data_IF_075559192942
#
_entry.id   IF_075559192942
#
_cell.length_a   1.000
_cell.length_b   1.000
_cell.length_c   1.000
_cell.angle_alpha   90.00
_cell.angle_beta   90.00
_cell.angle_gamma   90.00
#
_symmetry.space_group_name_H-M   'P 1'
#
loop_
_entity.id
_entity.type
_entity.pdbx_description
1 polymer ?
#
# COMPACT_ATOMS: atom_id res chain seq x y z
N UNK A 1 12.83 -4.56 -13.78
CA UNK A 1 13.29 -3.55 -13.99
C UNK A 1 14.96 -4.06 -14.13
N UNK A 2 15.56 -4.02 -13.15
CA UNK A 2 17.09 -4.12 -13.17
C UNK A 2 17.44 -5.71 -13.74
N UNK A 3 16.76 -6.67 -14.00
CA UNK A 3 16.94 -7.81 -14.40
C UNK A 3 17.08 -7.62 -16.02
N UNK A 4 15.91 -6.85 -16.68
CA UNK A 4 15.57 -6.59 -17.55
C UNK A 4 16.44 -5.90 -18.42
N UNK A 5 17.33 -4.83 -17.49
CA UNK A 5 18.10 -4.24 -17.88
C UNK A 5 19.58 -4.55 -18.11
N UNK A 6 19.89 -6.19 -17.77
CA UNK A 6 20.95 -7.01 -17.66
C UNK A 6 21.72 -7.05 -16.74
N UNK A 7 21.48 -6.55 -15.70
CA UNK A 7 22.07 -7.22 -14.36
C UNK A 7 21.93 -8.48 -14.09
N UNK A 8 22.98 -9.09 -13.81
CA UNK A 8 23.38 -10.31 -12.95
C UNK A 8 22.98 -10.78 -12.00
N UNK A 9 21.89 -11.33 -12.11
CA UNK A 9 20.71 -12.11 -10.83
C UNK A 9 21.80 -11.89 -9.31
N UNK A 10 23.01 -12.56 -9.53
CA UNK A 10 23.30 -12.28 -8.37
C UNK A 10 23.83 -10.58 -7.97
N UNK A 11 24.01 -9.88 -8.00
CA UNK A 11 23.63 -7.99 -7.70
C UNK A 11 22.13 -8.64 -6.91
N UNK A 12 21.37 -8.51 -7.95
CA UNK A 12 20.15 -8.59 -7.40
C UNK A 12 19.71 -9.60 -5.75
N UNK A 13 20.52 -10.33 -5.51
CA UNK A 13 20.00 -11.52 -4.81
C UNK A 13 21.16 -11.02 -3.53
N UNK A 14 22.38 -10.36 -3.55
CA UNK A 14 23.17 -9.72 -2.63
C UNK A 14 22.12 -7.96 -2.12
N UNK A 15 21.22 -8.03 -3.06
CA UNK A 15 20.26 -6.47 -2.59
C UNK A 15 19.10 -7.03 -1.83
N UNK A 16 18.61 -8.13 -1.89
CA UNK A 16 17.80 -8.87 -1.05
C UNK A 16 18.48 -9.10 -0.12
N UNK A 17 19.51 -9.88 -0.06
CA UNK A 17 19.97 -10.48 1.76
C UNK A 17 20.46 -9.63 2.32
N UNK A 18 20.70 -8.20 1.95
CA UNK A 18 21.49 -6.58 2.69
C UNK A 18 19.94 -6.27 3.16
N UNK A 19 18.86 -6.23 2.33
CA UNK A 19 17.63 -5.88 2.87
C UNK A 19 16.93 -6.47 3.80
N UNK A 20 17.13 -7.56 3.84
CA UNK A 20 17.03 -8.78 4.96
C UNK A 20 17.51 -8.71 6.16
N UNK A 21 19.13 -8.31 6.13
CA UNK A 21 19.97 -8.52 7.13
C UNK A 21 19.57 -7.03 7.70
N UNK A 22 19.17 -6.14 7.03
CA UNK A 22 18.79 -4.67 7.76
C UNK A 22 17.52 -4.84 8.62
N UNK A 23 16.75 -5.51 8.13
CA UNK A 23 15.55 -5.39 8.61
C UNK A 23 15.59 -6.61 9.88
N UNK A 24 16.58 -7.46 10.16
CA UNK A 24 16.50 -8.46 11.08
C UNK A 24 17.18 -7.65 12.33
N UNK A 25 18.29 -6.97 11.81
CA UNK A 25 19.05 -6.11 12.46
C UNK A 25 18.70 -5.01 13.75
N UNK A 26 17.11 -4.42 12.56
CA UNK A 26 16.42 -3.22 13.00
C UNK A 26 15.98 -4.10 14.13
N UNK A 27 15.01 -5.11 13.85
CA UNK A 27 14.09 -5.47 15.11
C UNK A 27 14.52 -5.91 16.29
N UNK A 28 15.95 -6.30 15.79
CA UNK A 28 16.61 -6.93 17.59
C UNK A 28 17.35 -5.40 18.19
N UNK A 29 17.97 -4.27 17.03
CA UNK A 29 18.39 -3.25 17.96
C UNK A 29 17.21 -2.36 18.47
N UNK A 30 16.07 -2.06 18.09
CA UNK A 30 14.90 -1.19 18.23
C UNK A 30 13.79 -2.26 19.31
N UNK A 31 14.13 -1.67 20.26
CA UNK A 31 12.50 -2.15 20.57
C UNK A 31 11.10 -1.89 20.24
N UNK A 32 10.87 -0.18 19.80
CA UNK A 32 10.00 -0.11 19.19
C UNK A 32 9.58 -1.14 17.91
N UNK A 33 10.57 -1.27 17.06
CA UNK A 33 10.07 -2.22 16.06
C UNK A 33 10.02 -3.61 16.42
N UNK A 34 10.46 -4.11 17.44
CA UNK A 34 10.27 -5.58 17.74
C UNK A 34 8.61 -5.75 18.69
N UNK A 35 8.23 -4.71 18.99
CA UNK A 35 7.07 -4.48 19.94
C UNK A 35 6.24 -4.18 19.44
N UNK A 36 5.95 -3.89 18.72
CA UNK A 36 5.16 -3.57 16.93
C UNK A 36 5.06 -4.55 15.90
N UNK A 37 6.50 -5.63 16.00
CA UNK A 37 6.37 -6.66 15.27
C UNK A 37 5.32 -7.82 15.73
N UNK A 38 5.92 -7.70 17.00
CA UNK A 38 5.37 -8.81 17.77
C UNK A 38 3.43 -8.18 18.33
N UNK A 39 3.48 -7.40 18.23
CA UNK A 39 1.73 -6.99 18.22
C UNK A 39 1.26 -7.37 16.97
N UNK A 40 1.44 -7.16 16.01
CA UNK A 40 1.10 -7.49 14.55
C UNK A 40 0.92 -8.72 14.43
N UNK A 41 2.03 -9.36 15.04
CA UNK A 41 1.69 -11.74 15.23
C UNK A 41 0.97 -12.06 16.21
N UNK A 42 0.79 -11.52 17.28
CA UNK A 42 0.00 -12.32 18.49
C UNK A 42 -1.32 -11.54 18.69
N UNK A 43 -1.98 -10.58 17.51
CA UNK A 43 -3.60 -10.51 17.60
C UNK A 43 -4.13 -10.46 19.36
N UNK A 44 -3.38 -9.93 20.10
CA UNK A 44 -3.48 -9.60 21.20
C UNK A 44 -4.10 -8.54 21.33
N UNK A 45 -5.44 -8.32 21.33
CA UNK A 45 -5.75 -6.60 21.59
C UNK A 45 -5.68 -5.47 20.53
N UNK A 46 -6.33 -5.48 19.57
CA UNK A 46 -5.85 -4.44 18.58
C UNK A 46 -6.33 -3.33 19.83
N UNK A 47 -5.40 -2.42 19.86
CA UNK A 47 -5.84 -0.68 20.39
C UNK A 47 -7.21 -0.50 19.75
N UNK A 48 -8.24 -0.34 19.70
CA UNK A 48 -9.02 0.31 19.15
C UNK A 48 -8.74 1.53 18.65
N UNK A 49 -7.63 2.26 19.33
CA UNK A 49 -7.09 3.97 18.95
C UNK A 49 -5.82 3.48 17.80
N UNK A 50 -5.55 2.48 17.60
CA UNK A 50 -4.77 2.22 16.08
C UNK A 50 -5.09 2.61 14.78
N UNK A 51 -4.96 3.41 14.21
CA UNK A 51 -5.75 3.75 12.97
C UNK A 51 -5.47 2.38 11.81
N UNK A 52 -5.25 1.40 11.75
CA UNK A 52 -5.14 0.42 11.24
C UNK A 52 -7.19 0.00 11.89
N UNK A 53 -7.20 -0.34 12.91
CA UNK A 53 -8.35 -0.92 13.04
C UNK A 53 -9.47 0.22 13.00
N UNK A 54 -9.08 1.58 13.46
CA UNK A 54 -10.50 2.23 12.43
C UNK A 54 -10.75 2.25 11.11
N UNK A 55 -9.41 2.21 10.42
CA UNK A 55 -9.50 1.94 8.82
C UNK A 55 -10.37 0.85 8.53
N UNK A 56 -10.09 -0.57 9.12
CA UNK A 56 -11.04 -1.54 9.32
C UNK A 56 -12.50 -1.63 9.46
N UNK A 57 -12.49 -0.58 10.81
CA UNK A 57 -14.12 -0.26 10.91
C UNK A 57 -15.07 0.74 9.94
N UNK A 58 -14.31 1.48 9.38
CA UNK A 58 -14.85 2.20 8.40
C UNK A 58 -14.93 1.80 6.91
N UNK A 59 -13.79 0.60 6.74
CA UNK A 59 -14.48 -0.15 5.96
C UNK A 59 -15.81 -1.30 6.10
N UNK A 60 -15.74 -2.11 7.35
CA UNK A 60 -17.04 -2.51 7.14
C UNK A 60 -18.54 -1.99 7.77
N UNK A 61 -18.20 -0.33 8.01
CA UNK A 61 -19.03 0.39 7.97
C UNK A 61 -20.07 1.06 6.55
N UNK A 62 -18.71 1.25 5.53
CA UNK A 62 -19.47 1.77 4.26
C UNK A 62 -19.94 0.75 3.72
N UNK A 63 -19.84 -0.82 4.40
CA UNK A 63 -20.18 -1.97 3.37
C UNK A 63 -20.27 -2.15 1.89
N UNK A 64 -21.34 -2.07 0.95
CA UNK A 64 -21.12 -2.93 -0.53
C UNK A 64 -21.70 -1.06 -0.94
N UNK A 65 -22.19 0.00 -0.77
CA UNK A 65 -22.66 0.95 -1.31
C UNK A 65 -22.00 1.86 -0.54
N UNK A 66 -21.47 2.24 0.28
CA UNK A 66 -21.19 3.26 1.47
C UNK A 66 -22.37 3.96 2.02
N UNK A 67 -21.72 4.90 3.38
CA UNK A 67 -22.92 5.23 4.37
C UNK A 67 -22.78 6.79 3.82
N UNK A 68 -22.03 7.16 2.54
CA UNK A 68 -22.58 8.54 1.52
C UNK A 68 -21.80 9.87 2.19
N UNK A 69 -21.37 10.90 1.37
CA UNK A 69 -20.25 11.70 1.05
C UNK A 69 -20.51 12.61 2.26
N UNK A 70 -21.39 12.46 3.33
CA UNK A 70 -21.56 13.24 4.51
C UNK A 70 -21.12 12.75 5.90
N UNK A 71 -21.07 11.52 6.02
CA UNK A 71 -21.92 10.84 7.51
C UNK A 71 -20.37 10.10 7.50
N UNK A 72 -18.88 10.44 7.04
CA UNK A 72 -18.04 9.70 7.56
C UNK A 72 -17.75 10.26 8.98
N UNK A 73 -17.75 9.11 9.80
CA UNK A 73 -16.95 8.73 11.45
C UNK A 73 -15.28 9.36 11.34
N UNK A 74 -14.59 8.86 10.58
CA UNK A 74 -13.43 8.94 9.98
C UNK A 74 -13.09 10.73 10.18
N UNK A 75 -14.31 11.42 9.34
CA UNK A 75 -13.89 12.76 8.77
C UNK A 75 -14.22 13.48 9.73
N UNK A 76 -14.85 13.50 11.27
CA UNK A 76 -15.61 14.02 12.45
C UNK A 76 -14.20 13.98 13.90
N UNK A 77 -13.30 12.73 13.22
CA UNK A 77 -12.40 12.45 14.74
C UNK A 77 -10.91 12.39 14.02
N UNK A 78 -10.62 12.36 12.60
CA UNK A 78 -9.53 12.54 12.57
C UNK A 78 -9.34 14.05 11.62
N UNK A 79 -9.71 15.30 12.04
CA UNK A 79 -9.31 16.48 10.94
C UNK A 79 -8.25 16.90 11.48
N UNK A 80 -7.56 16.23 12.49
CA UNK A 80 -6.14 16.82 13.00
C UNK A 80 -4.99 16.12 12.68
N UNK A 81 -5.18 15.19 11.84
CA UNK A 81 -4.05 13.82 11.57
C UNK A 81 -3.97 13.14 10.36
N UNK A 82 -5.07 13.72 9.23
CA UNK A 82 -5.46 13.21 7.93
C UNK A 82 -3.83 13.36 7.26
N UNK A 83 -3.00 12.95 7.16
CA UNK A 83 -1.78 12.75 6.69
C UNK A 83 -2.36 11.65 5.65
N UNK A 84 -2.15 11.92 4.25
CA UNK A 84 -2.01 11.21 2.69
C UNK A 84 -2.24 10.25 2.73
N UNK A 85 -2.10 8.94 3.51
CA UNK A 85 -1.90 7.53 3.34
C UNK A 85 -3.54 6.65 3.75
N UNK A 86 -4.47 7.62 4.37
CA UNK A 86 -5.79 7.06 4.73
C UNK A 86 -6.73 7.29 3.58
N UNK A 87 -6.87 7.64 2.42
CA UNK A 87 -7.34 8.13 1.46
C UNK A 87 -8.67 6.26 1.61
N UNK A 88 -8.11 5.64 1.15
CA UNK A 88 -8.43 4.39 0.78
C UNK A 88 -9.59 4.02 1.79
N UNK A 89 -9.51 4.00 3.31
CA UNK A 89 -10.78 3.81 3.84
C UNK A 89 -11.70 4.71 3.89
N UNK A 90 -11.48 6.20 3.80
CA UNK A 90 -12.83 7.05 3.44
C UNK A 90 -13.16 6.70 2.40
N UNK A 91 -12.61 6.56 1.43
CA UNK A 91 -13.63 5.74 0.07
C UNK A 91 -14.09 4.78 0.13
N UNK A 92 -13.99 4.17 1.37
CA UNK A 92 -14.69 2.44 1.33
C UNK A 92 -16.14 2.98 2.32
N UNK A 93 -15.45 4.04 3.11
CA UNK A 93 -16.56 4.45 4.14
C UNK A 93 -17.93 5.23 3.24
N UNK A 94 -17.13 6.09 2.41
CA UNK A 94 -18.24 7.03 1.84
C UNK A 94 -19.07 6.20 0.47
N UNK A 95 -17.99 5.38 -0.26
CA UNK A 95 -18.54 4.97 -1.51
C UNK A 95 -18.88 3.42 -1.62
N UNK A 96 -18.31 2.93 -0.58
CA UNK A 96 -18.38 1.56 -0.16
C UNK A 96 -16.98 0.63 -0.99
N UNK A 97 -17.95 -0.82 -1.19
CA UNK A 97 -16.47 -1.69 -1.72
C UNK A 97 -16.80 -1.32 -3.18
N UNK A 98 -17.76 -0.43 -3.89
CA UNK A 98 -17.62 -0.25 -4.86
C UNK A 98 -16.58 0.94 -5.57
N UNK A 99 -16.71 1.87 -4.85
CA UNK A 99 -15.72 2.92 -4.75
C UNK A 99 -14.00 2.31 -4.86
N UNK A 100 -13.65 1.35 -3.74
CA UNK A 100 -12.29 0.29 -3.75
C UNK A 100 -12.49 -0.06 -5.35
N UNK A 101 -13.13 -0.39 -5.93
CA UNK A 101 -12.95 -1.37 -6.95
C UNK A 101 -12.57 -0.81 -8.19
N UNK A 102 -13.44 0.43 -8.24
CA UNK A 102 -13.01 1.72 -9.19
C UNK A 102 -11.86 2.15 -9.29
N UNK A 103 -11.27 1.97 -7.95
CA UNK A 103 -9.43 2.73 -7.94
C UNK A 103 -9.00 1.46 -8.05
N UNK A 104 -9.41 0.58 -7.61
CA UNK A 104 -8.62 -0.53 -8.07
C UNK A 104 -8.14 -0.92 -9.51
N UNK A 105 -9.11 -0.15 -10.77
CA UNK A 105 -8.96 -0.80 -11.88
C UNK A 105 -9.12 0.22 -13.07
N UNK A 106 -8.86 1.45 -11.96
CA UNK A 106 -8.09 2.81 -12.44
C UNK A 106 -6.31 2.45 -12.54
N UNK A 107 -6.46 2.03 -10.95
CA UNK A 107 -4.88 1.89 -11.13
C UNK A 107 -4.02 0.52 -12.26
N UNK A 108 -5.07 -0.38 -12.33
CA UNK A 108 -4.49 -1.49 -12.84
C UNK A 108 -4.71 -0.89 -14.74
N UNK A 109 -5.56 -0.32 -14.63
CA UNK A 109 -5.56 0.29 -16.26
C UNK A 109 -4.59 1.45 -16.78
N UNK A 110 -4.09 1.60 -15.39
CA UNK A 110 -3.07 3.27 -15.77
C UNK A 110 -1.63 2.09 -16.16
N UNK A 111 -1.49 1.03 -15.05
CA UNK A 111 -0.51 -0.10 -15.48
C UNK A 111 -0.56 -0.89 -16.81
N UNK A 112 -1.72 -0.97 -17.29
CA UNK A 112 -1.96 -1.48 -18.78
C UNK A 112 -1.06 -0.53 -19.76
N UNK A 113 -1.72 0.52 -19.46
CA UNK A 113 -1.48 1.86 -20.68
C UNK A 113 0.41 1.97 -20.23
N UNK A 114 0.60 1.97 -19.62
CA UNK A 114 1.83 2.17 -19.32
C UNK A 114 3.15 0.82 -19.79
N UNK A 115 2.03 -0.16 -19.61
CA UNK A 115 2.97 -1.56 -20.65
C UNK A 115 2.49 -1.64 -21.88
N UNK A 116 1.53 -0.80 -22.72
CA UNK A 116 1.33 -0.54 -24.27
C UNK A 116 2.31 0.63 -24.29
N UNK A 117 2.51 1.87 -23.92
CA UNK A 117 3.56 3.01 -24.39
C UNK A 117 5.01 2.07 -24.58
N UNK A 118 5.03 1.39 -23.07
CA UNK A 118 6.85 0.54 -23.17
C UNK A 118 6.97 -0.33 -24.22
N UNK A 119 5.81 -0.91 -25.16
CA UNK A 119 5.95 -1.62 -25.55
C UNK A 119 6.18 -0.84 -27.48
N UNK A 120 5.51 0.38 -27.30
CA UNK A 120 5.64 1.05 -28.32
C UNK A 120 6.78 2.46 -28.43
N UNK A 121 7.99 1.98 -27.59
CA UNK A 121 9.23 2.55 -26.91
C UNK A 121 10.22 2.84 -28.06
N UNK A 122 10.65 3.49 -28.78
CA UNK A 122 11.74 3.68 -29.82
C UNK A 122 12.95 3.17 -28.93
N UNK A 123 13.22 2.84 -28.07
CA UNK A 123 14.62 2.92 -27.29
C UNK A 123 14.59 2.34 -25.66
N UNK A 124 15.56 1.14 -25.74
CA UNK A 124 14.93 0.46 -24.52
C UNK A 124 15.07 1.36 -22.54
N UNK A 125 15.37 2.37 -23.13
CA UNK A 125 15.50 3.18 -21.77
C UNK A 125 14.20 3.75 -21.63
N UNK A 126 13.58 4.19 -22.69
CA UNK A 126 11.69 4.74 -22.85
C UNK A 126 11.32 3.85 -22.36
N UNK A 127 10.97 2.47 -22.80
CA UNK A 127 10.48 1.36 -22.78
C UNK A 127 10.27 0.88 -20.98
N UNK A 128 11.51 1.03 -20.49
CA UNK A 128 12.30 0.76 -19.03
C UNK A 128 11.34 1.78 -18.28
N UNK A 129 11.54 3.01 -18.33
CA UNK A 129 11.14 3.90 -17.86
C UNK A 129 9.67 3.91 -17.64
N UNK A 130 8.81 3.81 -19.02
CA UNK A 130 7.46 3.45 -18.94
C UNK A 130 6.69 2.63 -17.96
N UNK A 131 7.58 1.14 -17.67
CA UNK A 131 7.43 -0.03 -16.80
C UNK A 131 7.53 0.80 -15.75
N UNK A 132 8.48 1.48 -15.13
CA UNK A 132 8.96 1.32 -14.12
C UNK A 132 7.93 2.59 -13.38
N UNK A 133 7.86 3.72 -14.06
CA UNK A 133 6.88 4.26 -13.67
C UNK A 133 5.35 3.79 -13.61
N UNK A 134 4.52 2.72 -14.07
CA UNK A 134 3.56 2.28 -14.03
C UNK A 134 3.30 1.47 -12.64
N UNK A 135 4.53 0.76 -12.92
CA UNK A 135 5.21 -0.26 -11.65
C UNK A 135 4.80 0.37 -10.70
N UNK A 136 5.83 1.18 -10.21
CA UNK A 136 5.83 2.52 -8.64
C UNK A 136 4.25 2.62 -8.53
N UNK A 137 3.49 3.29 -8.94
CA UNK A 137 2.29 3.90 -8.58
C UNK A 137 1.63 2.58 -8.29
N UNK A 138 1.42 2.06 -9.48
CA UNK A 138 0.48 0.21 -8.57
C UNK A 138 1.07 0.03 -7.70
N UNK A 139 2.16 -0.37 -7.53
CA UNK A 139 3.07 -1.14 -6.07
C UNK A 139 2.60 0.05 -4.95
N UNK A 140 2.80 1.52 -4.99
CA UNK A 140 2.86 2.04 -3.99
C UNK A 140 1.32 1.89 -3.34
N UNK A 141 -0.13 1.67 -4.65
CA UNK A 141 -1.19 1.55 -4.34
C UNK A 141 -1.64 0.49 -3.46
N UNK A 142 -1.10 -0.30 -4.36
CA UNK A 142 -1.31 -1.84 -3.67
C UNK A 142 -0.57 -2.15 -2.29
N UNK A 143 0.26 -1.56 -1.96
CA UNK A 143 0.99 -1.63 -0.93
C UNK A 143 0.18 -1.10 0.82
N UNK A 144 -0.53 0.45 0.19
CA UNK A 144 -1.09 1.48 1.17
C UNK A 144 -2.60 0.34 1.12
N UNK A 145 -3.44 0.05 -0.11
CA UNK A 145 -4.43 -1.41 0.08
C UNK A 145 -3.96 -2.39 1.11
N UNK A 146 -2.75 -3.33 1.41
CA UNK A 146 -2.44 -4.52 2.48
C UNK A 146 -2.25 -4.08 3.43
N UNK A 147 -1.98 -1.92 3.56
CA UNK A 147 -1.75 -1.50 4.70
C UNK A 147 -3.28 -1.22 5.71
N UNK A 148 -3.68 -0.87 5.19
CA UNK A 148 -5.49 -0.38 5.28
C UNK A 148 -6.28 -2.04 5.89
N UNK A 149 -5.83 -3.00 4.95
CA UNK A 149 -6.28 -4.10 5.17
C UNK A 149 -6.02 -4.66 6.64
N UNK A 150 -4.78 -4.37 7.27
CA UNK A 150 -3.84 -5.26 8.31
C UNK A 150 -2.67 -6.17 7.73
N UNK A 151 -2.75 -6.37 5.95
CA UNK A 151 -1.72 -7.66 6.06
C UNK A 151 -0.56 -7.10 6.46
N UNK A 152 -0.37 -5.98 6.23
CA UNK A 152 1.59 -5.41 6.71
C UNK A 152 1.37 -4.41 7.72
N UNK A 153 2.29 -4.52 8.58
CA UNK A 153 2.53 -4.08 9.98
C UNK A 153 2.36 -2.31 9.67
N UNK A 154 1.97 -1.73 10.53
CA UNK A 154 1.72 0.01 10.33
C UNK A 154 3.00 0.24 10.46
N UNK A 155 3.77 1.06 9.76
CA UNK A 155 4.77 1.93 9.63
C UNK A 155 5.14 3.57 10.58
#
# INVERSE_FOLDING_TARGET
MLIIGGLKIKYFLYTILSGICSLVLSIMFYPYMRNRFLSWFSNSNPDPSSQVERAKQALQQGGIFGSGFSESIIKEGFMAEVHTDFILPIIGEEIGFIGILILFMLFFSFYFISVRVSKMAPDIFSSMLAIGIGFNILYYFLINAAYVVGLIPPT
#
